data_IF_591247059001
#
_entry.id   IF_591247059001
#
_cell.length_a   1.000
_cell.length_b   1.000
_cell.length_c   1.000
_cell.angle_alpha   90.00
_cell.angle_beta   90.00
_cell.angle_gamma   90.00
#
_symmetry.space_group_name_H-M   'P 1'
#
loop_
_entity.id
_entity.type
_entity.pdbx_description
1 polymer ?
#
# COMPACT_ATOMS: atom_id res chain seq x y z
N UNK A 1 -23.86 10.97 4.40
CA UNK A 1 -22.53 10.63 4.57
C UNK A 1 -21.77 12.04 4.57
N UNK A 2 -20.79 11.38 6.17
CA UNK A 2 -20.25 12.65 7.06
C UNK A 2 -18.74 12.89 5.97
N UNK A 3 -18.57 13.98 6.44
CA UNK A 3 -17.25 13.76 5.98
C UNK A 3 -15.80 14.03 6.41
N UNK A 4 -15.84 12.74 6.13
CA UNK A 4 -14.05 12.35 7.25
C UNK A 4 -13.72 13.66 7.00
N UNK A 5 -13.19 14.28 8.32
CA UNK A 5 -12.39 15.58 7.98
C UNK A 5 -10.65 14.84 8.42
N UNK A 6 -10.41 14.53 7.41
CA UNK A 6 -9.28 13.52 7.29
C UNK A 6 -8.10 14.34 7.45
N UNK A 7 -7.99 15.34 8.68
CA UNK A 7 -6.46 16.00 8.98
C UNK A 7 -5.13 15.20 9.10
N UNK A 8 -5.45 13.91 8.85
CA UNK A 8 -4.38 13.08 9.11
C UNK A 8 -3.20 12.93 7.77
N UNK A 9 -2.44 13.20 7.84
CA UNK A 9 -1.58 12.80 6.69
C UNK A 9 -0.93 11.86 6.23
N UNK A 10 -1.24 10.70 5.56
CA UNK A 10 -1.60 9.13 5.30
C UNK A 10 0.21 9.20 4.92
N UNK A 11 0.46 7.82 5.53
CA UNK A 11 1.82 7.47 5.79
C UNK A 11 1.88 6.38 4.42
N UNK A 12 2.74 6.02 3.55
CA UNK A 12 3.57 5.40 3.03
C UNK A 12 4.62 4.84 3.15
N UNK A 13 4.75 3.56 3.69
CA UNK A 13 6.30 3.16 4.34
C UNK A 13 6.91 2.30 3.31
N UNK A 14 7.90 2.08 2.37
CA UNK A 14 7.93 1.26 1.59
C UNK A 14 9.98 1.03 1.66
N UNK A 15 9.70 -0.82 1.26
CA UNK A 15 11.12 -1.50 1.83
C UNK A 15 10.90 -2.22 0.34
N UNK A 16 12.58 -1.90 -0.81
CA UNK A 16 12.94 -2.88 -1.27
C UNK A 16 13.77 -4.37 -0.96
N UNK A 17 13.28 -5.41 -1.18
CA UNK A 17 13.74 -6.80 -0.24
C UNK A 17 13.15 -8.01 -1.96
N UNK A 18 13.82 -8.48 -1.60
CA UNK A 18 13.77 -10.34 -2.05
C UNK A 18 12.60 -10.50 -1.28
N UNK A 19 11.60 -10.97 -2.21
CA UNK A 19 10.65 -11.63 -1.43
C UNK A 19 10.49 -12.93 -2.12
N UNK A 20 10.70 -14.47 -0.69
CA UNK A 20 9.91 -15.50 -0.76
C UNK A 20 8.83 -16.02 -1.36
N UNK A 21 9.04 -17.29 -1.84
CA UNK A 21 7.71 -17.73 -2.73
C UNK A 21 7.13 -17.07 -3.48
N UNK A 22 7.80 -16.77 -4.87
CA UNK A 22 7.11 -16.01 -5.97
C UNK A 22 6.14 -14.89 -5.41
N UNK A 23 6.47 -14.20 -4.96
CA UNK A 23 5.71 -12.62 -4.17
C UNK A 23 6.38 -11.76 -4.95
N UNK A 24 5.54 -10.69 -5.58
CA UNK A 24 6.27 -9.13 -6.35
C UNK A 24 6.51 -8.50 -5.42
N UNK A 25 4.99 -8.16 -4.44
CA UNK A 25 4.71 -7.37 -3.18
C UNK A 25 4.07 -7.93 -2.08
N UNK A 26 3.93 -7.49 -0.96
CA UNK A 26 3.23 -7.57 0.02
C UNK A 26 2.97 -6.19 0.41
N UNK A 27 1.91 -6.06 0.93
CA UNK A 27 1.53 -4.80 1.00
C UNK A 27 0.48 -5.00 1.98
N UNK A 28 0.77 -4.19 3.52
CA UNK A 28 -0.69 -3.65 4.40
C UNK A 28 -0.99 -2.89 4.67
N UNK A 29 -2.22 -2.86 4.78
CA UNK A 29 -3.17 -1.60 4.71
C UNK A 29 -4.00 -1.54 6.36
N UNK A 30 -3.99 -0.28 6.87
CA UNK A 30 -3.87 -0.10 8.55
C UNK A 30 -5.29 1.04 8.17
N UNK A 31 -6.26 0.87 8.35
CA UNK A 31 -7.51 2.10 8.02
C UNK A 31 -8.13 3.00 9.74
N UNK A 32 -8.32 3.60 9.62
CA UNK A 32 -8.79 4.18 10.79
C UNK A 32 -10.15 5.03 10.86
N UNK A 33 -11.23 5.09 12.05
CA UNK A 33 -12.10 5.14 12.67
C UNK A 33 -11.71 6.16 13.26
N UNK A 34 -12.29 7.14 13.50
CA UNK A 34 -11.98 8.18 14.66
C UNK A 34 -10.66 8.60 15.15
N UNK A 35 -9.77 8.25 14.10
CA UNK A 35 -8.62 9.16 14.21
C UNK A 35 -7.37 7.70 15.22
N UNK A 36 -8.48 6.71 15.44
CA UNK A 36 -7.96 5.06 16.12
C UNK A 36 -7.70 3.83 14.93
N UNK A 37 -6.41 3.39 14.58
CA UNK A 37 -6.78 1.95 13.67
C UNK A 37 -7.80 1.59 14.20
N UNK A 38 -8.68 0.90 13.41
CA UNK A 38 -9.80 -0.17 13.42
C UNK A 38 -9.99 -1.38 12.79
N UNK A 39 -8.87 -1.45 11.87
CA UNK A 39 -8.62 -2.48 10.63
C UNK A 39 -7.37 -2.63 9.70
N UNK A 40 -6.76 -4.05 9.76
CA UNK A 40 -5.36 -4.67 9.62
C UNK A 40 -5.84 -5.29 8.71
N UNK A 41 -5.29 -5.51 7.20
CA UNK A 41 -5.78 -6.47 6.50
C UNK A 41 -4.05 -6.35 5.66
N UNK A 42 -3.72 -7.38 4.82
CA UNK A 42 -2.60 -7.88 3.65
C UNK A 42 -2.67 -8.22 2.50
N UNK A 43 -2.75 -7.27 1.47
CA UNK A 43 -2.60 -7.68 0.03
C UNK A 43 -1.63 -8.58 -0.34
N UNK A 44 -1.71 -9.49 -1.23
CA UNK A 44 -0.39 -10.26 -1.85
C UNK A 44 -0.34 -10.18 -3.65
N UNK A 45 0.73 -9.77 -3.89
CA UNK A 45 0.68 -9.54 -5.15
C UNK A 45 1.82 -10.94 -5.95
N UNK A 46 1.20 -12.02 -6.48
CA UNK A 46 2.33 -12.61 -6.96
C UNK A 46 2.77 -12.34 -8.28
N UNK A 47 4.18 -12.84 -8.03
CA UNK A 47 5.28 -12.50 -9.64
C UNK A 47 4.56 -13.49 -11.08
N UNK A 48 3.94 -14.16 -11.09
CA UNK A 48 2.79 -14.15 -12.23
C UNK A 48 1.42 -13.71 -12.18
N UNK A 49 1.20 -12.63 -11.43
CA UNK A 49 0.17 -11.93 -11.83
C UNK A 49 0.29 -11.05 -13.23
N UNK A 50 -0.23 -11.09 -13.87
CA UNK A 50 -0.51 -10.25 -14.98
C UNK A 50 -0.33 -8.22 -14.39
N UNK A 51 0.55 -7.82 -15.35
CA UNK A 51 0.19 -6.70 -14.96
C UNK A 51 0.89 -6.01 -13.51
N UNK A 52 1.78 -6.87 -12.96
CA UNK A 52 1.95 -6.56 -11.21
C UNK A 52 2.47 -5.10 -10.51
N UNK A 53 2.89 -4.41 -11.15
CA UNK A 53 3.31 -2.99 -11.52
C UNK A 53 1.59 -2.17 -11.07
N UNK A 54 0.98 -1.87 -12.29
CA UNK A 54 -0.50 -1.48 -12.29
C UNK A 54 -1.29 -1.76 -10.85
N UNK A 55 -1.76 -3.07 -10.67
CA UNK A 55 -2.16 -3.78 -9.57
C UNK A 55 -1.56 -3.17 -8.02
N UNK A 56 0.08 -3.33 -7.84
CA UNK A 56 0.68 -2.33 -7.02
C UNK A 56 -0.27 -1.15 -6.58
N UNK A 57 0.25 -0.20 -7.82
CA UNK A 57 -0.28 0.85 -8.06
C UNK A 57 -1.41 1.61 -7.57
N UNK A 58 -2.93 0.82 -8.11
CA UNK A 58 -4.21 0.46 -7.48
C UNK A 58 -4.15 0.51 -6.34
N UNK A 59 -4.02 -0.79 -5.28
CA UNK A 59 -4.18 -1.13 -4.19
C UNK A 59 -3.23 0.15 -3.02
N UNK A 60 -2.18 0.63 -3.38
CA UNK A 60 -1.73 1.28 -3.13
C UNK A 60 -2.16 2.82 -2.78
N UNK A 61 -2.41 3.10 -4.11
CA UNK A 61 -3.78 4.47 -4.09
C UNK A 61 -4.53 4.21 -3.79
N UNK A 62 -5.22 3.52 -4.03
CA UNK A 62 -6.67 3.78 -3.62
C UNK A 62 -6.76 3.51 -1.98
N UNK A 63 -6.28 2.85 -1.20
CA UNK A 63 -5.62 2.81 0.32
C UNK A 63 -5.67 4.02 0.90
N UNK A 64 -4.71 4.67 0.17
CA UNK A 64 -4.10 6.17 0.75
C UNK A 64 -5.28 7.20 0.37
N UNK A 65 -6.01 6.97 -1.04
CA UNK A 65 -7.14 7.97 -1.08
C UNK A 65 -8.04 7.31 -0.34
N UNK A 66 -8.31 6.73 0.46
CA UNK A 66 -9.05 6.15 1.68
C UNK A 66 -9.04 6.58 2.64
N UNK A 67 -7.70 7.09 3.19
CA UNK A 67 -7.47 7.69 4.11
C UNK A 67 -6.60 6.36 5.25
N UNK A 68 -6.27 5.50 4.72
CA UNK A 68 -5.19 4.40 5.36
C UNK A 68 -3.98 5.04 5.43
N UNK A 69 -3.14 4.00 6.27
CA UNK A 69 -1.98 3.90 5.90
C UNK A 69 -1.12 2.62 5.30
N UNK A 70 -0.33 2.83 4.56
CA UNK A 70 0.82 1.94 3.92
C UNK A 70 1.89 1.22 4.41
N UNK A 71 1.69 0.06 4.39
CA UNK A 71 3.69 -1.01 4.49
C UNK A 71 3.19 -1.44 3.60
N UNK A 72 4.20 -1.23 2.58
CA UNK A 72 4.47 -2.45 1.42
C UNK A 72 5.81 -2.38 1.36
N UNK A 73 6.20 -4.10 1.41
CA UNK A 73 7.51 -4.79 0.75
C UNK A 73 7.37 -5.40 -0.88
N UNK A 74 8.34 -4.75 -1.72
CA UNK A 74 8.56 -4.95 -2.89
C UNK A 74 10.04 -5.83 -3.63
N UNK A 75 9.93 -6.42 -4.51
CA UNK A 75 10.80 -7.13 -5.07
C UNK A 75 11.33 -5.71 -6.21
N UNK A 76 10.61 -4.48 -6.88
CA UNK A 76 10.32 -4.04 -7.60
C UNK A 76 11.13 -2.80 -6.57
N UNK A 77 11.89 -1.54 -7.32
CA UNK A 77 11.99 -0.08 -6.55
C UNK A 77 11.01 0.49 -6.71
N UNK A 78 11.16 1.52 -5.74
CA UNK A 78 10.14 2.89 -5.29
C UNK A 78 9.75 3.40 -6.71
N UNK A 79 10.68 3.53 -7.66
CA UNK A 79 11.35 4.34 -8.56
C UNK A 79 10.63 3.35 -10.10
N UNK A 80 10.64 2.07 -9.97
CA UNK A 80 9.75 1.36 -10.78
C UNK A 80 8.14 1.05 -10.62
N UNK A 81 7.99 1.44 -9.00
CA UNK A 81 6.63 1.77 -8.51
C UNK A 81 5.64 3.19 -8.96
N UNK A 82 6.76 3.99 -9.06
CA UNK A 82 6.21 5.34 -9.34
C UNK A 82 6.49 6.20 -7.90
N UNK A 83 7.13 5.54 -6.73
CA UNK A 83 6.66 6.13 -5.43
C UNK A 83 8.02 7.66 -5.41
N UNK A 84 7.45 8.70 -5.54
CA UNK A 84 8.47 9.48 -5.05
C UNK A 84 8.40 10.11 -3.75
N UNK A 85 9.74 9.67 -2.69
CA UNK A 85 10.11 9.84 -1.53
C UNK A 85 9.41 11.97 -0.85
N UNK A 86 8.46 11.85 -0.35
CA UNK A 86 8.21 12.87 0.47
C UNK A 86 8.36 13.60 1.51
#
# INVERSE_FOLDING_TARGET
MSSRSNTRKQLLYFSHEELQNQYFAVIRITEFLDGQPWGVWEENIHTYDGDVVEKFTEIVGTALRGGADVSAISIATAEELGIEPS
#
